data_IF_861454411699
#
_entry.id   IF_861454411699
#
_cell.length_a   1.000
_cell.length_b   1.000
_cell.length_c   1.000
_cell.angle_alpha   90.00
_cell.angle_beta   90.00
_cell.angle_gamma   90.00
#
_symmetry.space_group_name_H-M   'P 1'
#
loop_
_entity.id
_entity.type
_entity.pdbx_description
1 polymer ?
#
# COMPACT_ATOMS: atom_id res chain seq x y z
N UNK A 1 -24.50 8.45 -1.69
CA UNK A 1 -23.32 9.54 -1.72
C UNK A 1 -22.33 9.25 -3.05
N UNK A 2 -22.22 10.39 -3.65
CA UNK A 2 -21.45 9.82 -4.65
C UNK A 2 -19.96 9.86 -4.57
N UNK A 3 -19.48 8.93 -5.02
CA UNK A 3 -17.85 8.93 -4.74
C UNK A 3 -17.13 9.33 -5.71
N UNK A 4 -16.34 10.65 -5.82
CA UNK A 4 -15.60 11.12 -7.03
C UNK A 4 -14.55 11.29 -6.61
N UNK A 5 -13.65 11.09 -5.16
CA UNK A 5 -12.70 11.01 -4.91
C UNK A 5 -11.98 10.23 -3.16
N UNK A 6 -10.90 10.00 -3.57
CA UNK A 6 -10.29 9.29 -1.98
C UNK A 6 -11.25 9.81 -0.95
N UNK A 7 -10.94 11.20 -0.65
CA UNK A 7 -11.96 11.78 0.77
C UNK A 7 -13.00 11.73 0.85
N UNK A 8 -13.87 10.94 0.15
CA UNK A 8 -15.05 10.24 -0.06
C UNK A 8 -15.27 9.39 0.63
N UNK A 9 -14.07 8.62 0.49
CA UNK A 9 -14.06 7.07 1.38
C UNK A 9 -13.43 7.08 2.37
N UNK A 10 -13.21 8.48 2.98
CA UNK A 10 -12.30 9.08 4.16
C UNK A 10 -13.99 8.63 4.80
N UNK A 11 -15.14 9.86 4.38
CA UNK A 11 -16.36 10.01 5.17
C UNK A 11 -17.15 8.87 4.99
N UNK A 12 -16.49 7.79 4.37
CA UNK A 12 -17.78 6.48 4.62
C UNK A 12 -16.99 5.67 5.81
N UNK A 13 -15.54 5.47 5.38
CA UNK A 13 -14.76 5.16 6.85
C UNK A 13 -15.27 5.62 8.09
N UNK A 14 -15.04 6.80 8.64
CA UNK A 14 -15.32 7.35 9.71
C UNK A 14 -16.51 6.98 10.05
N UNK A 15 -18.10 6.19 8.98
CA UNK A 15 -18.93 6.04 9.91
C UNK A 15 -19.05 4.23 9.74
N UNK A 16 -18.36 3.65 9.43
CA UNK A 16 -18.43 2.00 9.40
C UNK A 16 -17.19 1.72 10.25
N UNK A 17 -16.07 2.14 10.51
CA UNK A 17 -14.60 1.51 10.85
C UNK A 17 -14.79 2.58 12.59
N UNK A 18 -14.48 1.14 13.59
CA UNK A 18 -14.63 1.61 14.82
C UNK A 18 -13.81 2.74 14.90
N UNK A 19 -14.55 3.53 15.66
CA UNK A 19 -13.33 4.38 16.04
C UNK A 19 -12.23 4.90 16.14
N UNK A 20 -11.72 3.79 17.17
CA UNK A 20 -10.08 3.37 17.66
C UNK A 20 -9.62 3.13 16.55
N UNK A 21 -9.76 2.20 15.43
CA UNK A 21 -9.28 1.85 14.14
C UNK A 21 -9.33 3.07 13.41
N UNK A 22 -10.06 3.89 13.22
CA UNK A 22 -10.31 5.10 12.24
C UNK A 22 -9.68 6.18 12.43
N UNK A 23 -9.71 6.02 14.11
CA UNK A 23 -8.45 7.28 14.30
C UNK A 23 -7.02 6.89 14.49
N UNK A 24 -6.54 5.91 14.78
CA UNK A 24 -5.09 5.28 14.53
C UNK A 24 -5.13 5.05 12.90
N UNK A 25 -5.38 4.95 12.16
CA UNK A 25 -4.60 5.36 10.68
C UNK A 25 -5.30 7.41 10.43
N UNK A 26 -6.29 7.71 10.79
CA UNK A 26 -6.61 9.13 10.31
C UNK A 26 -6.03 10.27 11.32
N UNK A 27 -4.49 9.81 12.14
CA UNK A 27 -3.63 10.77 12.69
C UNK A 27 -2.52 10.90 12.51
N UNK A 28 -1.60 11.94 12.52
CA UNK A 28 -0.34 12.16 12.70
C UNK A 28 0.33 12.12 14.29
N UNK A 29 1.79 12.22 13.91
CA UNK A 29 2.08 12.45 15.36
C UNK A 29 2.47 13.92 15.77
N UNK A 30 2.47 14.30 17.21
CA UNK A 30 2.62 15.44 17.44
C UNK A 30 1.14 16.90 17.06
N UNK A 31 2.16 18.04 16.45
CA UNK A 31 1.62 18.51 15.44
C UNK A 31 0.83 18.12 14.26
N UNK A 32 1.24 17.13 13.72
CA UNK A 32 0.66 16.95 12.41
C UNK A 32 1.33 17.64 11.40
N UNK A 33 2.56 18.30 11.39
CA UNK A 33 3.12 19.49 10.38
C UNK A 33 3.48 18.61 9.35
N UNK A 34 4.07 17.29 9.20
CA UNK A 34 4.38 16.00 8.44
C UNK A 34 3.30 15.74 7.72
N UNK A 35 2.27 15.13 8.31
CA UNK A 35 1.15 14.50 7.98
C UNK A 35 0.45 15.64 7.04
N UNK A 36 0.10 16.98 7.90
CA UNK A 36 -0.20 17.53 6.76
C UNK A 36 -0.08 18.04 5.50
N UNK A 37 1.49 18.25 5.82
CA UNK A 37 2.30 18.09 4.15
C UNK A 37 2.25 17.05 2.96
N UNK A 38 2.09 15.96 3.65
CA UNK A 38 1.68 14.85 2.74
C UNK A 38 0.58 15.19 1.51
N UNK A 39 -0.23 15.75 1.90
CA UNK A 39 -0.82 16.58 1.14
C UNK A 39 -0.87 17.85 0.64
N UNK A 40 -0.70 18.58 1.62
CA UNK A 40 -0.64 20.22 1.56
C UNK A 40 1.18 20.52 0.01
N UNK A 41 1.84 19.32 0.19
CA UNK A 41 3.32 20.10 -0.83
C UNK A 41 2.78 19.73 -2.29
N UNK A 42 1.56 18.42 -2.42
CA UNK A 42 1.43 18.05 -4.10
C UNK A 42 0.47 19.73 -4.25
N UNK A 43 -0.10 20.25 -3.75
CA UNK A 43 -0.66 21.51 -4.31
C UNK A 43 0.37 22.61 -4.81
N UNK A 44 1.87 22.49 -4.37
CA UNK A 44 3.02 23.24 -5.02
C UNK A 44 3.45 22.65 -5.95
N UNK A 45 3.13 21.52 -6.70
CA UNK A 45 3.44 21.06 -7.74
C UNK A 45 2.90 21.40 -9.20
N UNK A 46 3.01 21.60 -9.62
CA UNK A 46 2.08 22.56 -11.12
C UNK A 46 2.24 21.92 -11.98
N UNK A 47 1.64 21.06 -13.05
CA UNK A 47 1.11 20.52 -14.24
C UNK A 47 1.28 22.20 -15.42
N UNK A 48 2.61 21.39 -16.44
CA UNK A 48 2.06 22.23 -17.55
C UNK A 48 1.45 21.79 -18.89
N UNK A 49 0.53 22.50 -19.07
CA UNK A 49 -0.74 21.90 -20.39
C UNK A 49 0.33 21.84 -21.30
N UNK A 50 -0.32 21.36 -22.35
CA UNK A 50 0.19 21.12 -23.79
C UNK A 50 -1.10 20.76 -24.25
N UNK A 51 -1.20 22.12 -25.31
CA UNK A 51 -2.57 22.44 -26.30
C UNK A 51 -1.71 21.28 -27.96
N UNK A 52 -2.83 20.88 -28.06
CA UNK A 52 -2.54 20.45 -29.75
C UNK A 52 -1.97 19.54 -30.04
N UNK A 53 -1.33 18.55 -28.62
CA UNK A 53 -0.33 17.19 -29.01
C UNK A 53 -0.84 16.47 -29.24
N UNK A 54 -1.09 15.27 -30.11
CA UNK A 54 -1.52 14.19 -30.13
C UNK A 54 -1.26 13.05 -29.16
N UNK A 55 -2.40 12.26 -28.46
CA UNK A 55 -2.43 11.45 -27.15
C UNK A 55 -2.78 10.35 -27.59
N UNK A 56 -2.77 9.68 -28.89
CA UNK A 56 -3.45 8.40 -28.99
C UNK A 56 -2.50 7.05 -28.64
N UNK A 57 -1.33 7.59 -28.81
CA UNK A 57 -0.40 6.56 -28.23
C UNK A 57 0.16 6.76 -26.53
N UNK A 58 -0.26 7.44 -25.65
CA UNK A 58 -0.07 7.46 -24.63
C UNK A 58 -0.05 6.12 -23.84
N UNK A 59 0.97 6.07 -23.23
CA UNK A 59 1.51 4.54 -21.95
C UNK A 59 1.97 4.96 -21.34
N UNK A 60 0.86 4.27 -19.54
CA UNK A 60 1.49 4.19 -18.18
C UNK A 60 2.05 3.31 -18.07
N UNK A 61 2.57 2.01 -18.82
CA UNK A 61 2.54 0.99 -18.43
C UNK A 61 4.47 1.02 -18.54
N UNK A 62 4.79 0.45 -17.11
CA UNK A 62 6.32 0.38 -17.21
C UNK A 62 6.52 -0.95 -15.94
N UNK A 63 7.93 -0.69 -15.94
CA UNK A 63 8.70 -1.92 -15.04
C UNK A 63 8.65 -1.10 -13.64
N UNK A 64 8.36 -2.03 -12.33
CA UNK A 64 9.03 -1.75 -10.83
C UNK A 64 9.33 -2.95 -10.46
N UNK A 65 10.54 -2.77 -9.88
CA UNK A 65 11.17 -3.85 -9.56
C UNK A 65 11.40 -5.03 -10.48
N UNK A 66 11.70 -4.82 -11.80
CA UNK A 66 11.41 -6.21 -13.12
C UNK A 66 10.16 -6.63 -13.20
N UNK A 67 9.21 -5.87 -12.64
CA UNK A 67 7.37 -6.47 -12.78
C UNK A 67 7.02 -5.37 -13.65
N UNK A 68 6.10 -6.36 -14.96
CA UNK A 68 5.52 -5.40 -15.53
C UNK A 68 4.27 -4.38 -14.75
N UNK A 69 4.45 -3.54 -14.59
CA UNK A 69 2.96 -2.68 -14.16
C UNK A 69 1.99 -2.24 -15.35
N UNK A 70 1.02 -1.64 -14.82
CA UNK A 70 0.04 -1.19 -15.25
C UNK A 70 0.53 0.47 -15.57
N UNK A 71 0.87 1.06 -14.71
CA UNK A 71 1.32 2.21 -14.13
C UNK A 71 1.95 2.55 -12.90
N UNK A 72 3.09 3.37 -12.88
CA UNK A 72 4.37 3.67 -12.15
C UNK A 72 3.90 3.72 -10.50
N UNK A 73 2.92 3.06 -9.82
CA UNK A 73 2.41 3.12 -8.82
C UNK A 73 2.61 1.82 -8.26
N UNK A 74 2.38 1.91 -6.97
CA UNK A 74 2.70 0.65 -5.94
C UNK A 74 2.16 0.66 -5.08
N UNK A 75 1.17 0.00 -4.34
CA UNK A 75 0.55 0.41 -3.01
C UNK A 75 1.23 0.35 -1.68
N UNK A 76 1.65 1.34 -0.67
CA UNK A 76 2.52 0.94 0.13
C UNK A 76 2.38 -0.07 1.31
N UNK A 77 3.37 -0.76 2.19
CA UNK A 77 2.60 -1.05 3.08
C UNK A 77 2.16 -0.58 3.95
N UNK A 78 0.99 -0.97 4.73
CA UNK A 78 -0.21 -0.56 5.55
C UNK A 78 -0.44 -1.50 6.84
N UNK A 79 0.24 -0.92 8.07
CA UNK A 79 -0.45 -2.03 9.13
C UNK A 79 -1.61 -2.23 9.62
N UNK A 80 -2.13 -3.25 9.70
CA UNK A 80 -3.34 -3.26 10.32
C UNK A 80 -4.80 -3.19 9.70
N UNK A 81 -4.48 -3.78 8.09
CA UNK A 81 -5.60 -2.93 7.52
C UNK A 81 -6.65 -4.01 7.49
N UNK A 82 -6.81 -5.29 7.97
CA UNK A 82 -7.54 -5.99 8.34
C UNK A 82 -8.56 -5.58 9.83
N UNK A 83 -8.37 -4.97 10.30
CA UNK A 83 -8.56 -4.04 11.57
C UNK A 83 -9.67 -3.00 10.87
N UNK A 84 -9.30 -2.64 10.19
CA UNK A 84 -10.10 -1.13 9.30
C UNK A 84 -11.55 -1.88 8.39
N UNK A 85 -10.98 -3.11 7.85
CA UNK A 85 -12.00 -4.29 7.21
C UNK A 85 -11.64 -5.61 7.13
N UNK A 86 -12.36 -6.32 7.58
CA UNK A 86 -12.09 -7.75 7.54
C UNK A 86 -11.81 -8.42 6.17
N UNK A 87 -10.47 -8.74 5.96
CA UNK A 87 -9.76 -9.49 4.94
C UNK A 87 -8.84 -8.31 3.71
N UNK A 88 -8.92 -7.04 4.73
CA UNK A 88 -8.53 -6.01 4.07
C UNK A 88 -7.36 -5.96 3.36
N UNK A 89 -6.18 -7.21 3.69
CA UNK A 89 -5.08 -6.77 2.92
C UNK A 89 -5.40 -7.72 1.68
N UNK A 90 -6.40 -8.98 1.90
CA UNK A 90 -6.60 -9.87 1.02
C UNK A 90 -6.91 -8.81 -0.30
N UNK A 91 -8.19 -8.30 -0.33
CA UNK A 91 -9.24 -7.71 -0.47
C UNK A 91 -8.10 -6.20 -1.41
N UNK A 92 -6.95 -5.90 -0.80
CA UNK A 92 -5.94 -4.79 -1.75
C UNK A 92 -5.31 -5.67 -2.19
N UNK A 93 -4.54 -6.77 -1.81
CA UNK A 93 -3.88 -7.17 -2.86
C UNK A 93 -4.98 -7.67 -4.06
N UNK A 94 -5.57 -7.88 -4.65
CA UNK A 94 -6.64 -8.37 -5.25
C UNK A 94 -6.98 -7.57 -6.18
N UNK A 95 -7.35 -6.09 -5.66
CA UNK A 95 -7.96 -4.91 -6.20
C UNK A 95 -6.31 -4.42 -7.04
N UNK A 96 -5.31 -4.80 -6.27
CA UNK A 96 -4.28 -4.18 -7.20
C UNK A 96 -3.63 -5.47 -7.78
N UNK A 97 -3.61 -6.73 -8.26
CA UNK A 97 -3.82 -7.32 -8.94
C UNK A 97 -4.87 -7.40 -10.07
N UNK A 98 -5.59 -6.66 -9.93
CA UNK A 98 -6.86 -6.42 -11.10
C UNK A 98 -6.63 -4.80 -12.07
N UNK A 99 -6.11 -4.30 -10.84
CA UNK A 99 -5.02 -2.97 -11.26
C UNK A 99 -4.14 -2.96 -12.41
N UNK A 100 -3.41 -4.57 -12.34
CA UNK A 100 -2.05 -4.58 -12.73
C UNK A 100 -1.12 -3.99 -12.18
N UNK A 101 -0.91 -3.49 -10.73
CA UNK A 101 0.52 -2.69 -9.70
C UNK A 101 0.33 -3.41 -8.89
N UNK A 102 1.85 -3.56 -8.32
CA UNK A 102 2.36 -3.92 -6.86
C UNK A 102 1.68 -4.32 -5.44
N UNK A 103 1.35 -4.67 -5.33
CA UNK A 103 0.87 -5.26 -3.59
C UNK A 103 1.98 -4.91 -2.60
N UNK A 104 2.06 -4.35 -1.62
CA UNK A 104 3.25 -4.56 -0.54
C UNK A 104 2.49 -4.63 0.46
N UNK A 105 2.54 -6.21 1.00
CA UNK A 105 1.92 -6.64 2.34
C UNK A 105 2.91 -6.26 3.49
N UNK A 106 2.30 -5.48 5.07
CA UNK A 106 3.04 -4.86 5.87
C UNK A 106 3.19 -6.35 6.66
N UNK A 107 5.00 -6.11 7.73
CA UNK A 107 5.01 -7.30 8.62
C UNK A 107 4.00 -7.17 9.74
N UNK A 108 3.66 -5.96 9.83
CA UNK A 108 1.89 -5.77 10.52
C UNK A 108 0.43 -5.49 10.00
N UNK A 109 0.40 -7.12 9.19
CA UNK A 109 -0.58 -7.47 8.81
C UNK A 109 -1.45 -8.24 9.55
N UNK A 110 -2.68 -8.13 9.39
CA UNK A 110 -3.90 -9.02 10.57
C UNK A 110 -3.79 -10.23 9.51
N UNK A 111 -3.83 -10.47 8.19
CA UNK A 111 -3.51 -11.82 7.44
C UNK A 111 -2.33 -11.87 7.33
N UNK A 112 -2.12 -13.31 7.60
CA UNK A 112 -1.10 -14.17 6.90
C UNK A 112 -0.67 -13.70 5.54
N UNK A 113 0.78 -14.06 5.47
CA UNK A 113 1.56 -14.36 4.19
C UNK A 113 1.11 -15.08 3.77
N UNK A 114 0.95 -16.13 4.14
CA UNK A 114 0.11 -17.19 3.40
C UNK A 114 -1.11 -17.28 2.67
N UNK A 115 -1.77 -16.90 3.39
CA UNK A 115 -3.41 -15.82 3.64
C UNK A 115 -3.79 -15.34 2.24
N UNK A 116 -2.30 -14.18 2.17
CA UNK A 116 -2.76 -13.63 0.91
C UNK A 116 -2.35 -14.00 -0.25
N UNK A 117 -1.23 -14.62 -0.08
CA UNK A 117 -1.08 -15.78 -1.36
C UNK A 117 -1.71 -16.84 -2.02
N UNK A 118 -2.52 -17.26 -1.21
CA UNK A 118 -3.91 -18.25 -1.33
C UNK A 118 -5.34 -17.40 -2.20
N UNK A 119 -4.92 -16.24 -2.04
CA UNK A 119 -6.11 -15.29 -2.26
C UNK A 119 -6.13 -14.42 -4.05
N UNK A 120 -4.65 -14.49 -4.01
CA UNK A 120 -3.91 -14.02 -5.32
C UNK A 120 -3.33 -14.77 -5.95
N UNK A 121 -3.31 -14.81 -7.52
CA UNK A 121 -2.57 -15.05 -8.65
C UNK A 121 -1.02 -14.63 -9.06
N UNK A 122 -1.31 -13.49 -8.63
CA UNK A 122 0.11 -12.98 -8.71
C UNK A 122 1.17 -12.61 -7.33
N UNK A 123 2.51 -12.47 -7.61
CA UNK A 123 3.13 -12.33 -7.19
C UNK A 123 3.43 -10.85 -6.31
N UNK A 124 2.95 -10.64 -4.95
CA UNK A 124 2.86 -9.73 -4.13
C UNK A 124 4.22 -8.88 -3.21
N UNK A 125 4.90 -7.68 -2.53
CA UNK A 125 6.14 -7.91 -2.28
C UNK A 125 5.53 -8.07 -0.51
N UNK A 126 6.52 -8.37 0.29
CA UNK A 126 6.50 -8.66 1.46
C UNK A 126 7.11 -6.89 1.99
N UNK A 127 6.79 -6.38 2.84
CA UNK A 127 7.72 -5.44 3.38
C UNK A 127 8.34 -5.97 5.05
N UNK A 128 9.35 -6.12 5.68
CA UNK A 128 10.03 -6.58 6.62
C UNK A 128 10.73 -4.87 7.92
N UNK A 129 10.38 -5.52 8.81
CA UNK A 129 11.01 -4.67 9.88
C UNK A 129 11.90 -5.22 9.97
N UNK A 130 13.23 -4.61 10.65
CA UNK A 130 14.43 -5.02 11.60
C UNK A 130 14.44 -5.11 12.96
N UNK A 131 13.88 -6.39 13.23
CA UNK A 131 13.70 -7.14 14.66
C UNK A 131 15.22 -7.23 15.33
N UNK A 132 15.07 -7.14 16.68
CA UNK A 132 16.36 -8.39 17.69
C UNK A 132 16.15 -9.69 17.57
N UNK A 133 15.21 -10.13 17.26
CA UNK A 133 15.33 -11.81 16.84
C UNK A 133 15.38 -11.69 15.43
N UNK A 134 17.38 -11.99 15.04
CA UNK A 134 17.62 -12.68 13.63
C UNK A 134 16.26 -13.99 13.24
N UNK A 135 16.76 -14.76 14.31
CA UNK A 135 15.87 -15.82 13.45
C UNK A 135 14.46 -16.14 13.40
N UNK A 136 13.81 -15.03 14.44
CA UNK A 136 12.25 -14.81 13.39
C UNK A 136 12.38 -13.81 11.77
N UNK A 137 13.47 -13.25 11.77
CA UNK A 137 13.53 -12.54 10.59
C UNK A 137 13.54 -12.96 9.33
N UNK A 138 14.65 -14.17 9.64
CA UNK A 138 14.63 -14.94 8.91
C UNK A 138 13.25 -16.21 8.55
N UNK A 139 13.02 -16.30 9.78
CA UNK A 139 11.39 -17.11 9.55
C UNK A 139 10.48 -16.64 8.65
N UNK A 140 10.24 -15.07 8.50
CA UNK A 140 9.56 -14.55 7.84
C UNK A 140 10.34 -14.37 6.20
N UNK A 141 11.75 -14.04 6.38
CA UNK A 141 11.75 -14.20 4.73
C UNK A 141 11.42 -15.56 4.00
N UNK A 142 11.88 -16.49 4.61
CA UNK A 142 12.12 -17.70 4.47
C UNK A 142 10.07 -18.07 4.06
N UNK A 143 9.30 -17.21 5.11
CA UNK A 143 8.10 -17.59 4.65
C UNK A 143 6.98 -16.81 3.19
N UNK A 144 7.99 -15.69 3.25
CA UNK A 144 7.38 -14.61 2.25
C UNK A 144 8.48 -15.45 0.56
N UNK A 145 9.41 -16.03 0.72
CA UNK A 145 9.91 -16.53 0.05
C UNK A 145 9.14 -18.27 -0.63
N UNK A 146 8.31 -18.68 0.02
CA UNK A 146 7.68 -19.47 0.15
C UNK A 146 6.44 -19.35 -0.33
N UNK A 147 5.90 -18.49 -0.27
CA UNK A 147 4.83 -17.99 -0.32
C UNK A 147 4.63 -17.11 -1.92
N UNK A 148 6.15 -17.29 -3.23
CA UNK A 148 6.27 -16.69 -4.04
C UNK A 148 6.38 -15.06 -3.42
N UNK A 149 6.53 -14.15 -2.88
CA UNK A 149 6.75 -13.04 -2.93
C UNK A 149 7.89 -12.87 -3.31
N UNK A 150 7.34 -11.97 -4.59
CA UNK A 150 8.78 -11.08 -5.94
C UNK A 150 9.78 -10.20 -5.69
N UNK A 151 9.10 -9.20 -4.14
CA UNK A 151 10.09 -8.60 -3.55
C UNK A 151 10.10 -8.28 -2.22
N UNK A 152 11.62 -7.75 -1.02
CA UNK A 152 11.52 -7.73 -0.17
C UNK A 152 11.81 -6.24 0.14
N UNK A 153 10.62 -5.46 0.91
CA UNK A 153 11.02 -3.92 1.07
C UNK A 153 11.35 -3.93 2.68
N UNK A 154 12.79 -3.64 2.43
CA UNK A 154 13.17 -2.73 4.08
C UNK A 154 12.84 -2.03 4.63
N UNK A 155 12.47 -1.87 5.57
CA UNK A 155 11.70 -0.35 6.46
C UNK A 155 13.12 0.03 7.19
N UNK A 156 13.51 0.94 6.92
CA UNK A 156 14.50 1.88 7.84
C UNK A 156 14.64 2.92 8.57
N UNK A 157 13.29 3.16 8.63
CA UNK A 157 13.16 4.53 9.58
C UNK A 157 12.66 4.60 10.58
N UNK A 158 12.10 3.25 11.09
CA UNK A 158 12.48 3.03 12.88
C UNK A 158 13.41 3.04 13.66
N UNK A 159 13.33 4.05 14.66
CA UNK A 159 14.41 4.24 15.65
C UNK A 159 14.00 3.16 16.87
N UNK A 160 15.27 2.01 17.00
CA UNK A 160 15.22 1.71 18.70
C UNK A 160 16.13 2.33 19.70
#
# INVERSE_FOLDING_TARGET
MDILEIKDLEKLAKKRVPKMFFDYVNSGSWTETTYNENVSDYSKIKLRQRVAVDMTNRKLNTKLVDQDVSMPVAIAPTGLTGMQRADGEILAAQACEEFGIPYTLSTMSVCSIEEVAKHTKKPFWFQLYVMKDKKFMERLIERADKAGCSALVLTLDLQF
#
